data_IF_406383999575
#
_entry.id   IF_406383999575
#
_cell.length_a   1.000
_cell.length_b   1.000
_cell.length_c   1.000
_cell.angle_alpha   90.00
_cell.angle_beta   90.00
_cell.angle_gamma   90.00
#
_symmetry.space_group_name_H-M   'P 1'
#
loop_
_entity.id
_entity.type
_entity.pdbx_description
1 polymer ?
#
# COMPACT_ATOMS: atom_id res chain seq x y z
N UNK A 1 -9.35 -16.41 2.38
CA UNK A 1 -9.16 -15.15 1.99
C UNK A 1 -7.97 -14.59 2.55
N UNK A 2 -6.67 -14.54 2.76
CA UNK A 2 -5.85 -13.55 3.16
C UNK A 2 -5.33 -12.51 3.50
N UNK A 3 -5.47 -11.98 3.89
CA UNK A 3 -5.16 -10.26 3.94
C UNK A 3 -3.67 -9.94 4.14
N UNK A 4 -3.05 -9.43 3.71
CA UNK A 4 -1.79 -8.83 3.60
C UNK A 4 -1.85 -7.22 3.32
N UNK A 5 -0.13 -7.38 4.07
CA UNK A 5 0.03 -5.69 4.03
C UNK A 5 1.74 -5.55 3.76
N UNK A 6 1.72 -4.74 2.30
CA UNK A 6 3.01 -4.49 1.93
C UNK A 6 4.00 -3.44 1.84
N UNK A 7 4.42 -3.91 2.53
CA UNK A 7 5.79 -2.51 2.85
C UNK A 7 6.75 -2.44 1.86
N UNK A 8 6.62 -1.23 1.39
CA UNK A 8 7.65 -0.36 0.62
C UNK A 8 7.03 -1.17 -0.80
N UNK A 9 6.02 -1.80 -0.98
CA UNK A 9 5.24 -1.71 -2.21
C UNK A 9 6.10 -1.60 -3.73
N UNK A 10 6.71 -0.41 -3.27
CA UNK A 10 7.22 0.26 -5.03
C UNK A 10 8.83 -0.48 -5.38
N UNK A 11 8.87 -1.11 -3.72
CA UNK A 11 10.58 -1.56 -4.32
C UNK A 11 10.70 -3.10 -4.78
N UNK A 12 11.71 -3.46 -4.96
CA UNK A 12 11.74 -4.91 -6.02
C UNK A 12 11.00 -5.89 -5.07
N UNK A 13 11.03 -6.18 -3.67
CA UNK A 13 10.55 -7.47 -2.87
C UNK A 13 8.91 -6.80 -3.17
N UNK A 14 8.60 -5.80 -2.76
CA UNK A 14 6.97 -5.39 -3.04
C UNK A 14 6.40 -5.67 -4.05
N UNK A 15 6.73 -5.05 -5.20
CA UNK A 15 6.33 -5.69 -6.70
C UNK A 15 6.49 -6.76 -6.83
N UNK A 16 7.50 -7.96 -6.61
CA UNK A 16 7.27 -9.67 -6.60
C UNK A 16 6.44 -10.00 -5.87
N UNK A 17 6.23 -9.48 -4.61
CA UNK A 17 4.80 -10.31 -3.90
C UNK A 17 3.27 -9.32 -4.40
N UNK A 18 3.73 -8.03 -5.19
CA UNK A 18 2.06 -7.91 -5.95
C UNK A 18 2.39 -8.85 -6.71
N UNK A 19 3.27 -9.41 -7.71
CA UNK A 19 3.27 -10.16 -8.58
C UNK A 19 2.51 -11.57 -8.26
N UNK A 20 2.63 -12.01 -7.35
CA UNK A 20 2.12 -13.35 -6.81
C UNK A 20 1.06 -12.84 -6.41
N UNK A 21 0.83 -11.65 -5.69
CA UNK A 21 -0.66 -11.63 -5.22
C UNK A 21 -1.30 -11.49 -6.52
N UNK A 22 -1.24 -10.84 -7.81
CA UNK A 22 -2.18 -10.83 -9.33
C UNK A 22 -2.17 -12.28 -9.38
N UNK A 23 -1.30 -12.92 -9.52
CA UNK A 23 -1.35 -14.43 -9.83
C UNK A 23 -2.85 -15.71 -8.89
N UNK A 24 -2.57 -15.08 -7.20
CA UNK A 24 -3.36 -15.49 -6.43
C UNK A 24 -4.59 -14.61 -5.80
N UNK A 25 -5.25 -13.62 -6.43
CA UNK A 25 -6.26 -12.91 -6.29
C UNK A 25 -7.49 -13.53 -5.67
N UNK A 26 -8.21 -14.83 -5.98
CA UNK A 26 -8.88 -15.47 -5.17
C UNK A 26 -8.76 -15.65 -3.40
N UNK A 27 -7.31 -15.83 -3.18
CA UNK A 27 -6.96 -16.52 -2.10
C UNK A 27 -6.25 -15.17 -1.44
N UNK A 28 -5.42 -14.02 -2.03
CA UNK A 28 -4.83 -13.06 -1.25
C UNK A 28 -5.78 -11.77 -1.58
N UNK A 29 -5.62 -10.92 -0.82
CA UNK A 29 -6.17 -9.28 -0.45
C UNK A 29 -5.20 -8.33 0.03
N UNK A 30 -5.02 -7.45 -0.99
CA UNK A 30 -3.57 -6.39 -0.19
C UNK A 30 -4.75 -5.52 0.43
N UNK A 31 -4.59 -5.31 1.37
CA UNK A 31 -5.31 -4.36 2.56
C UNK A 31 -4.83 -3.22 2.76
N UNK A 32 -3.26 -3.21 2.58
CA UNK A 32 -2.05 -2.06 2.73
C UNK A 32 -1.10 -1.82 1.61
N UNK A 33 -0.93 -0.90 1.17
CA UNK A 33 0.68 -0.69 0.38
C UNK A 33 0.98 0.44 1.27
N UNK A 34 2.48 0.83 1.28
CA UNK A 34 3.26 1.46 1.91
C UNK A 34 4.15 2.17 0.69
N UNK A 35 4.90 3.12 0.32
CA UNK A 35 6.11 3.33 -0.21
C UNK A 35 6.90 4.38 0.08
N UNK A 36 7.60 4.71 -0.13
CA UNK A 36 9.02 6.05 0.54
C UNK A 36 8.32 7.05 -0.72
N UNK A 37 8.94 7.25 -1.74
CA UNK A 37 8.67 8.35 -2.53
C UNK A 37 8.64 8.27 -4.02
N UNK A 38 8.11 7.06 -4.59
CA UNK A 38 7.72 6.56 -5.65
C UNK A 38 5.83 6.50 -6.03
N UNK A 39 5.85 7.84 -5.93
CA UNK A 39 3.90 7.68 -5.95
C UNK A 39 3.25 7.25 -7.34
N UNK A 40 3.89 7.56 -8.28
CA UNK A 40 3.11 6.98 -9.27
C UNK A 40 2.95 5.65 -9.42
N UNK A 41 4.09 5.06 -8.99
CA UNK A 41 3.88 3.68 -9.31
C UNK A 41 2.85 3.28 -8.23
N UNK A 42 3.37 3.95 -7.15
CA UNK A 42 2.16 3.74 -5.79
C UNK A 42 0.62 4.01 -6.32
N UNK A 43 0.15 4.87 -7.26
CA UNK A 43 -1.45 5.16 -7.83
C UNK A 43 -1.21 3.98 -8.60
N UNK A 44 -0.82 3.41 -9.42
CA UNK A 44 -1.01 2.52 -9.97
C UNK A 44 -1.92 1.14 -9.34
N UNK A 45 -0.79 0.76 -8.31
CA UNK A 45 -0.29 -0.06 -7.64
C UNK A 45 -2.29 -0.17 -6.26
N UNK A 46 -2.59 1.06 -6.28
CA UNK A 46 -3.89 1.86 -5.90
C UNK A 46 -5.10 1.83 -6.61
N UNK A 47 -4.81 1.59 -7.55
CA UNK A 47 -6.22 1.55 -8.54
C UNK A 47 -6.24 0.47 -9.34
N UNK A 48 -5.42 -0.69 -9.14
CA UNK A 48 -4.95 -2.14 -9.41
C UNK A 48 -5.41 -3.24 -7.87
N UNK A 49 -5.61 -2.55 -7.16
CA UNK A 49 -5.69 -3.46 -6.16
C UNK A 49 -6.52 -2.95 -4.97
N UNK A 50 -7.14 -1.38 -5.22
CA UNK A 50 -8.14 -0.77 -4.26
C UNK A 50 -7.74 -1.22 -2.44
N UNK A 51 -6.66 -1.07 -2.15
CA UNK A 51 -5.92 -1.25 -0.39
C UNK A 51 -6.95 -0.28 0.15
N UNK A 52 -6.87 -0.61 1.82
CA UNK A 52 -7.93 0.18 2.84
C UNK A 52 -7.38 0.86 2.78
N UNK A 53 -5.81 0.68 3.04
CA UNK A 53 -4.71 1.63 3.88
C UNK A 53 -3.37 1.90 2.83
N UNK A 54 -3.62 3.35 2.93
CA UNK A 54 -1.99 3.11 2.27
C UNK A 54 -1.12 4.41 2.71
N UNK A 55 0.24 4.32 3.22
CA UNK A 55 1.24 5.06 3.99
C UNK A 55 2.22 5.73 2.60
N UNK A 56 2.75 6.60 2.93
CA UNK A 56 3.83 7.29 2.36
C UNK A 56 4.58 7.92 3.42
N UNK A 57 5.82 7.50 3.52
CA UNK A 57 6.57 7.99 4.71
C UNK A 57 7.37 9.57 3.69
N UNK A 58 7.47 9.83 2.92
CA UNK A 58 7.93 10.95 2.47
C UNK A 58 6.62 11.82 2.76
N UNK A 59 6.18 13.10 3.69
CA UNK A 59 4.94 14.00 3.72
C UNK A 59 4.64 14.55 2.43
N UNK A 60 5.94 15.20 1.79
CA UNK A 60 5.63 15.44 1.00
C UNK A 60 4.90 15.40 -0.39
N UNK A 61 5.45 13.76 -0.99
CA UNK A 61 4.83 13.18 -1.54
C UNK A 61 3.53 12.48 -1.24
N UNK A 62 3.39 12.07 0.20
CA UNK A 62 2.35 11.92 0.96
C UNK A 62 0.86 13.14 -0.19
N UNK A 63 1.32 14.27 0.61
CA UNK A 63 0.55 15.31 -0.22
C UNK A 63 0.18 15.06 -1.49
N UNK A 64 1.30 15.19 -2.08
CA UNK A 64 1.29 15.41 -3.92
C UNK A 64 0.19 14.23 -4.25
N UNK A 65 0.20 12.61 -3.80
CA UNK A 65 -1.01 11.78 -3.99
C UNK A 65 -2.10 12.04 -3.54
N UNK A 66 -2.24 12.55 -2.30
CA UNK A 66 -3.23 12.80 -2.27
C UNK A 66 -4.01 13.98 -3.23
N UNK A 67 -3.44 14.63 -3.37
CA UNK A 67 -4.16 15.52 -4.38
C UNK A 67 -4.18 14.84 -5.89
N UNK A 68 -3.58 13.56 -6.12
CA UNK A 68 -3.76 13.34 -7.44
C UNK A 68 -5.06 11.97 -7.63
N UNK A 69 -4.89 10.93 -6.37
CA UNK A 69 -6.22 9.98 -6.33
C UNK A 69 -7.48 10.84 -5.35
N UNK A 70 -7.31 12.03 -4.94
CA UNK A 70 -8.53 11.98 -3.75
C UNK A 70 -8.75 11.73 -2.76
N UNK A 71 -10.12 11.73 -1.91
CA UNK A 71 -10.44 10.52 -1.32
C UNK A 71 -10.43 9.28 -1.82
N UNK A 72 -10.17 8.82 -2.84
CA UNK A 72 -10.60 7.35 -2.81
C UNK A 72 -9.65 5.87 -2.03
N UNK A 73 -8.59 6.51 -1.19
CA UNK A 73 -8.33 5.89 -0.41
C UNK A 73 -7.38 6.57 0.52
N UNK A 74 -7.50 5.93 1.98
CA UNK A 74 -6.89 6.96 3.44
C UNK A 74 -5.27 6.64 3.34
N UNK A 75 -4.77 7.93 2.67
CA UNK A 75 -3.50 8.35 2.79
C UNK A 75 -2.70 8.68 3.84
N UNK A 76 -1.90 8.11 4.53
CA UNK A 76 -1.33 8.11 5.87
C UNK A 76 0.18 8.60 5.79
N UNK A 77 0.31 9.95 5.70
CA UNK A 77 1.79 10.22 5.88
C UNK A 77 3.36 10.06 7.22
N UNK A 78 4.26 9.74 6.53
CA UNK A 78 5.46 9.71 8.00
C UNK A 78 5.69 8.07 8.35
N UNK A 79 6.79 7.83 9.04
CA UNK A 79 6.89 6.58 9.83
C UNK A 79 5.46 6.14 10.45
N UNK A 80 4.73 6.96 11.48
CA UNK A 80 4.10 6.32 11.89
C UNK A 80 2.78 5.65 11.12
N UNK A 81 2.28 6.15 9.63
CA UNK A 81 1.52 5.34 8.98
C UNK A 81 1.97 3.76 8.73
N UNK A 82 3.65 3.72 8.29
CA UNK A 82 3.89 2.54 8.39
C UNK A 82 3.92 1.69 9.64
N UNK A 83 4.13 1.74 10.73
CA UNK A 83 3.91 1.06 12.01
C UNK A 83 2.84 0.81 11.90
N UNK A 84 1.64 1.90 11.77
CA UNK A 84 0.14 1.63 11.72
C UNK A 84 -0.55 0.16 10.51
N UNK A 85 0.29 0.16 8.75
CA UNK A 85 0.27 -0.72 8.17
C UNK A 85 0.43 -2.32 8.93
N UNK A 86 1.55 -2.01 9.48
CA UNK A 86 2.07 -2.84 9.87
C UNK A 86 1.62 -3.71 11.14
N UNK A 87 0.94 -2.83 11.85
CA UNK A 87 -0.21 -3.49 13.04
C UNK A 87 -1.55 -3.25 12.92
N UNK A 88 -1.97 -3.46 11.51
CA UNK A 88 -3.39 -3.08 10.70
C UNK A 88 -3.86 -4.15 11.62
N UNK A 89 -5.02 -4.26 12.16
CA UNK A 89 -5.39 -5.67 12.52
C UNK A 89 -5.85 -6.03 11.49
N UNK A 90 -6.69 -5.68 10.82
CA UNK A 90 -6.92 -6.73 9.57
C UNK A 90 -5.59 -7.68 8.47
N UNK A 91 -4.26 -7.17 9.18
CA UNK A 91 -3.22 -7.66 8.25
C UNK A 91 -2.81 -8.74 9.02
N UNK A 92 -2.68 -9.97 8.70
CA UNK A 92 -2.46 -11.45 9.32
C UNK A 92 -0.69 -11.13 8.68
N UNK A 93 -0.60 -11.33 10.31
CA UNK A 93 1.03 -11.47 10.74
C UNK A 93 0.99 -12.97 10.03
N UNK A 94 1.63 -12.90 8.70
CA UNK A 94 2.52 -14.33 8.63
C UNK A 94 4.23 -14.24 8.73
#
# INVERSE_FOLDING_TARGET
MENISILGSTGSIGRQTLDIVRDHRDRLRVIALTANRNIERLQQQIEEFSPEFVCVTDERKAKELKRQIGSKVEIYPGVDGLVEAAAHPKANRG
#
